data_IF_217015981852
#
_entry.id   IF_217015981852
#
_cell.length_a   1.000
_cell.length_b   1.000
_cell.length_c   1.000
_cell.angle_alpha   90.00
_cell.angle_beta   90.00
_cell.angle_gamma   90.00
#
_symmetry.space_group_name_H-M   'P 1'
#
loop_
_entity.id
_entity.type
_entity.pdbx_description
1 polymer ?
#
# COMPACT_ATOMS: atom_id res chain seq x y z
N UNK A 1 -35.55 48.11 30.31
CA UNK A 1 -35.45 46.63 30.52
C UNK A 1 -35.81 45.16 29.31
N UNK A 2 -36.36 45.65 28.31
CA UNK A 2 -36.73 44.84 27.44
C UNK A 2 -35.38 44.66 26.37
N UNK A 3 -34.42 45.65 25.72
CA UNK A 3 -33.31 45.28 25.31
C UNK A 3 -32.46 44.27 26.00
N UNK A 4 -32.13 44.05 27.65
CA UNK A 4 -31.74 43.44 28.17
C UNK A 4 -31.71 41.78 28.51
N UNK A 5 -33.26 41.49 27.93
CA UNK A 5 -33.59 40.38 27.61
C UNK A 5 -33.46 39.78 26.83
N UNK A 6 -33.51 40.31 25.90
CA UNK A 6 -33.39 39.77 23.80
C UNK A 6 -31.76 39.79 23.85
N UNK A 7 -31.16 40.14 24.32
CA UNK A 7 -29.65 39.80 24.25
C UNK A 7 -29.32 38.40 25.17
N UNK A 8 -29.66 38.30 26.15
CA UNK A 8 -29.46 37.43 26.99
C UNK A 8 -30.05 35.65 26.06
N UNK A 9 -30.96 36.11 25.35
CA UNK A 9 -31.57 35.07 24.73
C UNK A 9 -31.15 34.25 23.43
N UNK A 10 -30.30 35.48 22.72
CA UNK A 10 -29.51 35.14 21.62
C UNK A 10 -28.30 34.66 21.56
N UNK A 11 -27.92 34.87 23.05
CA UNK A 11 -26.14 34.46 23.20
C UNK A 11 -26.59 32.68 23.69
N UNK A 12 -27.70 32.51 24.49
CA UNK A 12 -28.07 31.28 25.03
C UNK A 12 -28.61 30.36 23.21
N UNK A 13 -28.65 30.65 22.59
CA UNK A 13 -29.21 30.14 21.10
C UNK A 13 -27.86 29.98 20.73
N UNK A 14 -27.05 30.47 20.16
CA UNK A 14 -25.49 30.31 19.66
C UNK A 14 -24.87 29.74 20.00
N UNK A 15 -24.92 29.60 21.41
CA UNK A 15 -24.08 28.41 22.34
C UNK A 15 -24.58 26.65 21.80
N UNK A 16 -25.96 26.87 21.94
CA UNK A 16 -26.54 25.41 21.42
C UNK A 16 -26.52 25.23 20.28
N UNK A 17 -26.70 26.11 19.27
CA UNK A 17 -26.36 26.14 17.79
C UNK A 17 -24.49 25.26 17.54
N UNK A 18 -23.96 26.37 18.19
CA UNK A 18 -22.37 25.61 18.04
C UNK A 18 -21.98 24.55 18.45
N UNK A 19 -23.03 24.46 20.06
CA UNK A 19 -22.57 23.04 20.25
C UNK A 19 -23.25 21.70 19.27
N UNK A 20 -24.09 21.89 18.88
CA UNK A 20 -24.61 21.15 17.82
C UNK A 20 -24.14 20.69 16.82
N UNK A 21 -23.42 21.88 15.80
CA UNK A 21 -22.53 21.99 15.14
C UNK A 21 -21.36 21.10 15.44
N UNK A 22 -20.87 21.36 16.87
CA UNK A 22 -19.66 20.83 16.95
C UNK A 22 -20.16 19.53 17.41
N UNK A 23 -21.34 18.76 17.85
CA UNK A 23 -21.82 17.45 18.06
C UNK A 23 -21.89 16.72 16.62
N UNK A 24 -22.81 17.96 15.37
CA UNK A 24 -22.73 17.20 14.01
C UNK A 24 -20.95 16.88 13.27
N UNK A 25 -20.48 17.92 13.68
CA UNK A 25 -18.80 17.87 13.03
C UNK A 25 -18.00 16.30 13.87
N UNK A 26 -18.68 16.43 15.18
CA UNK A 26 -18.27 14.86 15.91
C UNK A 26 -19.03 13.62 15.32
N UNK A 27 -20.01 13.75 15.21
CA UNK A 27 -21.00 12.72 14.44
C UNK A 27 -21.02 12.54 12.64
N UNK A 28 -20.25 13.49 12.37
CA UNK A 28 -19.75 13.53 10.53
C UNK A 28 -18.06 12.87 10.48
N UNK A 29 -17.72 12.35 11.37
CA UNK A 29 -16.40 11.31 11.88
C UNK A 29 -17.11 10.15 12.22
N UNK A 30 -18.45 9.76 11.38
CA UNK A 30 -18.44 8.42 11.16
C UNK A 30 -17.11 7.71 11.35
N UNK A 31 -16.80 7.47 12.18
CA UNK A 31 -15.41 6.35 12.34
C UNK A 31 -15.86 5.22 11.02
N UNK A 32 -14.94 5.77 10.23
CA UNK A 32 -14.06 4.64 9.12
C UNK A 32 -13.72 3.56 9.70
N UNK A 33 -14.27 2.67 9.47
CA UNK A 33 -14.04 1.19 10.34
C UNK A 33 -12.04 1.38 10.62
N UNK A 34 -12.16 0.85 11.50
CA UNK A 34 -10.71 1.12 12.04
C UNK A 34 -9.64 -0.08 11.30
N UNK A 35 -9.23 0.10 10.35
CA UNK A 35 -8.63 -1.10 9.73
C UNK A 35 -7.02 -1.68 10.54
N UNK A 36 -7.00 -2.92 10.33
CA UNK A 36 -6.21 -3.39 10.70
C UNK A 36 -4.93 -3.56 9.75
N UNK A 37 -3.99 -3.30 9.92
CA UNK A 37 -3.01 -3.46 8.62
C UNK A 37 -1.99 -4.38 9.47
N UNK A 38 -1.36 -5.37 8.59
CA UNK A 38 -0.34 -6.51 9.01
C UNK A 38 0.22 -6.40 7.43
N UNK A 39 1.67 -6.00 7.87
CA UNK A 39 2.86 -6.27 6.75
C UNK A 39 3.56 -7.72 6.89
N UNK A 40 3.18 -8.46 5.98
CA UNK A 40 4.18 -9.93 5.80
C UNK A 40 5.78 -9.44 5.65
N UNK A 41 6.53 -10.04 6.63
CA UNK A 41 8.25 -10.11 6.26
C UNK A 41 8.28 -11.39 7.24
N UNK A 42 9.29 -12.55 6.84
CA UNK A 42 9.67 -13.58 7.36
C UNK A 42 11.07 -13.61 6.99
N UNK A 43 12.30 -13.89 7.23
CA UNK A 43 13.52 -13.44 7.09
C UNK A 43 13.87 -15.10 6.94
N UNK A 44 13.03 -15.90 7.44
CA UNK A 44 13.34 -17.70 7.19
C UNK A 44 12.58 -17.92 5.57
N UNK A 45 11.87 -17.20 5.16
CA UNK A 45 11.25 -17.03 3.33
C UNK A 45 12.18 -16.57 2.94
N UNK A 46 12.24 -16.92 1.33
CA UNK A 46 13.05 -16.29 -0.06
C UNK A 46 12.42 -15.77 -0.44
N UNK A 47 12.34 -14.30 -1.23
CA UNK A 47 12.03 -13.77 -1.97
C UNK A 47 12.50 -14.32 -3.21
N UNK A 48 11.40 -14.27 -4.79
CA UNK A 48 11.29 -15.06 -6.19
C UNK A 48 12.23 -13.50 -6.40
N UNK A 49 12.11 -12.62 -7.08
CA UNK A 49 12.02 -11.63 -7.75
C UNK A 49 12.97 -10.30 -7.20
N UNK A 50 11.81 -9.77 -5.78
CA UNK A 50 12.26 -8.93 -5.04
C UNK A 50 13.53 -8.82 -4.51
N UNK A 51 14.38 -7.95 -4.23
CA UNK A 51 15.60 -8.35 -2.98
C UNK A 51 15.22 -8.23 -1.91
N UNK A 52 15.82 -8.92 -1.17
CA UNK A 52 16.01 -8.72 0.78
C UNK A 52 15.86 -7.14 0.80
N UNK A 53 16.41 -6.46 0.51
CA UNK A 53 16.63 -4.41 0.72
C UNK A 53 15.33 -4.07 -0.07
N UNK A 54 15.17 -4.72 -0.70
CA UNK A 54 13.09 -3.88 -0.96
C UNK A 54 12.54 -4.43 -0.37
N UNK A 55 12.25 -5.82 0.45
CA UNK A 55 11.81 -5.51 1.32
C UNK A 55 11.71 -5.36 2.55
N UNK A 56 12.95 -5.14 2.97
CA UNK A 56 13.42 -4.34 4.40
C UNK A 56 13.24 -2.86 3.85
N UNK A 57 13.17 -1.96 3.22
CA UNK A 57 12.78 -1.11 2.83
C UNK A 57 10.92 -0.63 3.19
N UNK A 58 10.12 -1.78 2.66
CA UNK A 58 8.82 -1.84 2.86
C UNK A 58 8.43 -1.48 4.17
N UNK A 59 9.16 -2.41 4.42
CA UNK A 59 8.88 -3.17 6.36
C UNK A 59 8.97 -1.77 7.42
N UNK A 60 10.24 -1.28 7.14
CA UNK A 60 10.62 0.33 8.01
C UNK A 60 9.88 1.38 7.22
N UNK A 61 9.52 1.54 6.07
CA UNK A 61 9.15 3.12 5.78
C UNK A 61 7.80 2.96 5.56
N UNK A 62 6.76 1.72 5.40
CA UNK A 62 5.64 2.00 5.61
C UNK A 62 4.90 2.40 6.61
N UNK A 63 5.60 1.51 7.89
CA UNK A 63 4.98 1.70 9.01
C UNK A 63 5.03 3.04 9.53
N UNK A 64 6.44 3.71 9.58
CA UNK A 64 7.20 4.94 10.15
C UNK A 64 6.07 6.30 9.23
N UNK A 65 5.89 6.20 7.99
CA UNK A 65 5.35 6.99 6.79
C UNK A 65 3.81 6.98 7.76
N UNK A 66 2.87 5.41 7.83
CA UNK A 66 1.34 5.74 8.37
C UNK A 66 1.20 6.26 9.65
N UNK A 67 2.28 5.76 10.51
CA UNK A 67 2.25 6.43 12.27
C UNK A 67 2.44 8.32 12.20
N UNK A 68 2.94 8.98 10.64
CA UNK A 68 3.06 10.42 10.96
C UNK A 68 1.28 10.60 10.91
N UNK A 69 0.35 9.92 9.92
CA UNK A 69 -0.82 9.96 9.62
C UNK A 69 -2.01 9.20 10.89
N UNK A 70 -1.04 8.80 12.16
CA UNK A 70 -2.22 8.44 13.34
C UNK A 70 -2.29 6.95 13.05
N UNK A 71 -1.94 6.28 12.17
CA UNK A 71 -2.19 4.84 11.64
C UNK A 71 -1.12 4.06 11.86
N UNK A 72 -1.56 3.03 12.39
CA UNK A 72 -0.55 1.76 13.43
C UNK A 72 -0.98 0.70 11.50
N UNK A 73 0.34 0.16 12.13
CA UNK A 73 0.55 -1.31 11.29
C UNK A 73 1.30 -1.99 12.03
N UNK A 74 1.20 -3.71 11.90
CA UNK A 74 2.31 -4.77 12.63
C UNK A 74 2.93 -5.66 11.53
N UNK A 75 4.20 -5.34 11.65
CA UNK A 75 5.26 -6.65 10.78
C UNK A 75 5.07 -7.83 12.04
N UNK A 76 4.78 -9.14 10.53
CA UNK A 76 4.12 -10.28 11.08
C UNK A 76 4.96 -11.45 10.47
N UNK A 77 5.61 -12.18 10.98
CA UNK A 77 6.30 -13.54 10.92
C UNK A 77 5.21 -14.65 9.79
N UNK A 78 5.51 -15.74 9.32
CA UNK A 78 4.54 -16.40 8.44
C UNK A 78 3.80 -17.37 9.39
N UNK A 79 3.68 -17.26 10.70
CA UNK A 79 2.93 -17.89 12.22
C UNK A 79 2.13 -16.94 12.34
N UNK A 80 2.46 -15.87 12.54
CA UNK A 80 1.23 -14.73 12.99
C UNK A 80 0.58 -14.46 11.68
N UNK A 81 0.90 -14.36 10.26
CA UNK A 81 -0.05 -14.01 9.26
C UNK A 81 -1.25 -15.42 9.21
N UNK A 82 -0.70 -16.69 9.41
CA UNK A 82 -1.37 -17.70 9.52
C UNK A 82 -2.43 -17.61 10.65
N UNK A 83 -2.20 -17.04 11.94
CA UNK A 83 -3.11 -16.89 13.02
C UNK A 83 -4.14 -15.53 12.14
N UNK A 84 -3.74 -14.54 11.81
CA UNK A 84 -4.41 -13.60 11.35
C UNK A 84 -5.48 -13.71 10.23
N UNK A 85 -4.96 -15.08 9.52
CA UNK A 85 -5.96 -15.36 8.07
C UNK A 85 -6.85 -16.19 8.26
N UNK A 86 -7.16 -16.94 9.48
CA UNK A 86 -7.83 -17.76 9.95
C UNK A 86 -9.22 -17.01 10.86
N UNK A 87 -8.75 -15.94 11.27
CA UNK A 87 -9.76 -14.87 11.81
C UNK A 87 -11.04 -14.50 10.54
N UNK A 88 -11.96 -15.36 10.50
CA UNK A 88 -12.16 -14.75 9.11
C UNK A 88 -13.45 -13.78 9.46
N UNK A 89 -13.86 -13.68 10.37
CA UNK A 89 -14.67 -12.49 10.92
C UNK A 89 -14.18 -11.02 10.82
N UNK A 90 -12.73 -10.99 10.59
CA UNK A 90 -11.87 -9.77 11.41
C UNK A 90 -11.85 -9.33 9.47
N UNK A 91 -11.90 -10.48 8.51
CA UNK A 91 -11.50 -10.31 7.04
C UNK A 91 -11.39 -8.63 6.98
N UNK A 92 -13.45 -8.30 6.89
CA UNK A 92 -13.31 -7.20 5.81
C UNK A 92 -12.94 -6.03 6.65
N UNK A 93 -11.95 -6.13 7.61
CA UNK A 93 -11.43 -5.10 8.74
C UNK A 93 -9.97 -4.82 8.45
N UNK A 94 -9.41 -6.09 7.65
CA UNK A 94 -8.12 -6.12 7.87
C UNK A 94 -7.70 -6.10 6.16
N UNK A 95 -5.90 -5.37 6.29
CA UNK A 95 -5.39 -5.37 5.20
C UNK A 95 -3.97 -6.12 5.50
N UNK A 96 -3.68 -7.12 4.56
CA UNK A 96 -2.38 -7.62 4.41
C UNK A 96 -1.33 -6.92 3.21
N UNK A 97 -0.61 -6.62 3.45
CA UNK A 97 0.99 -5.70 2.54
C UNK A 97 1.59 -7.12 2.89
N UNK A 98 2.02 -7.47 1.20
CA UNK A 98 3.00 -8.82 1.33
C UNK A 98 4.11 -7.93 0.88
N UNK A 99 5.16 -7.66 1.92
CA UNK A 99 6.20 -7.03 1.40
C UNK A 99 7.48 -7.92 0.31
N UNK A 100 6.95 -9.03 0.94
CA UNK A 100 7.41 -10.44 -0.26
C UNK A 100 6.86 -10.91 -0.81
N UNK A 101 7.20 -11.04 -1.96
CA UNK A 101 6.87 -11.98 -3.23
C UNK A 101 6.38 -13.13 -3.33
N UNK A 102 6.52 -13.94 -2.51
CA UNK A 102 5.90 -15.44 -2.01
C UNK A 102 5.29 -15.35 -0.71
N UNK A 103 4.22 -16.26 -0.84
CA UNK A 103 3.51 -16.50 -0.20
C UNK A 103 3.85 -17.46 0.97
N UNK A 104 4.08 -17.52 2.42
CA UNK A 104 4.85 -18.86 2.66
C UNK A 104 3.52 -19.98 2.74
N UNK A 105 3.98 -20.93 2.61
CA UNK A 105 3.54 -22.21 3.25
C UNK A 105 2.41 -22.26 3.98
N UNK A 106 2.25 -21.58 5.06
CA UNK A 106 1.06 -21.68 5.97
C UNK A 106 0.27 -21.44 5.80
N UNK A 107 -0.26 -20.38 4.86
CA UNK A 107 -1.55 -19.54 4.52
C UNK A 107 -1.55 -19.70 2.95
N UNK A 108 -0.43 -20.23 2.17
CA UNK A 108 -0.77 -20.21 0.74
C UNK A 108 -0.03 -22.00 0.30
N UNK A 109 -1.27 -22.46 0.28
CA UNK A 109 -0.82 -24.34 -0.07
C UNK A 109 -1.13 -24.73 -1.67
N UNK A 110 -1.27 -23.48 -2.81
CA UNK A 110 -1.65 -23.69 -4.15
C UNK A 110 -3.11 -24.38 -4.13
N UNK A 111 -3.65 -24.60 -3.43
CA UNK A 111 -5.48 -25.17 -3.14
C UNK A 111 -6.23 -24.21 -2.69
N UNK A 112 -7.90 -24.17 -3.43
CA UNK A 112 -8.80 -23.43 -2.92
C UNK A 112 -9.52 -22.83 -1.68
N UNK A 113 -8.69 -23.55 -0.71
CA UNK A 113 -9.28 -23.92 0.87
C UNK A 113 -7.90 -23.57 1.32
N UNK A 114 -7.15 -22.77 0.73
CA UNK A 114 -5.60 -22.16 1.55
C UNK A 114 -5.87 -21.16 2.21
N UNK A 115 -5.88 -21.16 3.56
CA UNK A 115 -5.95 -19.84 4.50
C UNK A 115 -6.63 -18.80 3.69
N UNK A 116 -5.52 -17.96 3.34
CA UNK A 116 -5.21 -16.56 2.36
C UNK A 116 -6.73 -17.28 1.67
N UNK A 117 -7.05 -17.94 0.62
CA UNK A 117 -7.71 -17.69 -0.35
C UNK A 117 -9.32 -17.33 0.57
N UNK A 118 -9.48 -17.93 1.58
CA UNK A 118 -10.43 -18.42 2.39
C UNK A 118 -10.81 -16.93 2.83
N UNK A 119 -9.58 -16.45 3.37
CA UNK A 119 -9.71 -14.74 3.95
C UNK A 119 -9.94 -13.79 2.96
N UNK A 120 -9.47 -13.75 1.71
CA UNK A 120 -9.99 -12.89 0.74
C UNK A 120 -11.39 -12.77 0.63
N UNK A 121 -11.96 -14.40 0.24
CA UNK A 121 -13.14 -14.42 0.17
C UNK A 121 -14.11 -13.94 1.03
N UNK A 122 -13.63 -13.70 2.53
CA UNK A 122 -14.21 -13.17 3.68
C UNK A 122 -14.43 -11.86 3.58
N UNK A 123 -13.59 -11.34 2.53
CA UNK A 123 -13.92 -10.06 2.30
C UNK A 123 -11.90 -8.88 3.36
N UNK A 124 -11.23 -9.98 3.28
CA UNK A 124 -10.05 -8.95 3.27
C UNK A 124 -9.08 -8.59 1.96
N UNK A 125 -8.29 -7.75 2.49
CA UNK A 125 -7.93 -6.98 1.19
C UNK A 125 -6.54 -7.10 1.29
N UNK A 126 -5.75 -7.69 -0.18
CA UNK A 126 -4.73 -8.03 0.33
C UNK A 126 -3.93 -7.28 -0.90
N UNK A 127 -2.54 -6.40 -0.43
CA UNK A 127 -1.87 -5.46 -1.18
C UNK A 127 -0.44 -6.62 -1.48
N UNK A 128 -0.35 -6.70 -3.02
CA UNK A 128 0.83 -7.51 -3.48
C UNK A 128 1.79 -7.06 -4.11
N UNK A 129 3.01 -6.81 -4.04
CA UNK A 129 4.18 -6.30 -4.67
C UNK A 129 4.93 -6.97 -5.70
N UNK A 130 5.97 -6.98 -6.59
CA UNK A 130 6.66 -7.31 -6.77
C UNK A 130 6.76 -8.75 -7.84
N UNK A 131 6.58 -9.64 -8.00
CA UNK A 131 6.41 -10.99 -8.63
C UNK A 131 5.19 -11.20 -9.01
N UNK A 132 4.59 -12.08 -9.39
CA UNK A 132 3.00 -12.90 -9.65
C UNK A 132 2.80 -13.43 -8.72
N UNK A 133 1.51 -12.37 -8.34
CA UNK A 133 0.94 -13.25 -6.92
C UNK A 133 0.77 -14.72 -6.52
N UNK A 134 0.90 -15.33 -5.99
CA UNK A 134 0.60 -16.54 -5.57
C UNK A 134 1.15 -17.94 -6.89
N UNK A 135 2.10 -17.04 -7.20
CA UNK A 135 2.97 -18.09 -8.36
C UNK A 135 4.00 -19.41 -7.70
N UNK A 136 4.54 -18.97 -6.45
CA UNK A 136 5.20 -19.96 -5.49
C UNK A 136 4.47 -19.95 -4.20
N UNK A 137 4.45 -21.24 -3.76
CA UNK A 137 4.67 -21.44 -2.28
C UNK A 137 5.99 -21.58 -1.85
N UNK A 138 6.17 -20.15 -0.99
CA UNK A 138 7.46 -20.41 0.09
C UNK A 138 7.39 -21.34 0.82
N UNK A 139 8.71 -21.85 1.46
CA UNK A 139 8.96 -22.36 2.60
C UNK A 139 10.17 -21.46 3.34
N UNK A 140 9.81 -21.94 4.84
CA UNK A 140 10.72 -21.44 5.41
C UNK A 140 11.93 -22.24 5.50
N UNK A 141 12.54 -22.97 4.50
CA UNK A 141 14.07 -23.97 4.47
C UNK A 141 14.72 -23.24 3.24
N UNK A 142 13.97 -21.77 3.11
CA UNK A 142 14.37 -20.90 1.46
C UNK A 142 14.16 -21.15 -0.11
N UNK A 143 12.96 -22.50 -0.03
CA UNK A 143 12.82 -22.87 -1.12
C UNK A 143 11.63 -22.63 -1.57
N UNK A 144 10.97 -22.50 -2.83
CA UNK A 144 9.94 -21.41 -3.47
C UNK A 144 9.79 -22.52 -4.16
N UNK A 145 8.11 -23.92 -3.80
CA UNK A 145 7.79 -24.40 -5.44
C UNK A 145 6.76 -23.77 -6.06
N UNK A 146 6.93 -23.69 -7.41
CA UNK A 146 5.83 -23.59 -8.53
C UNK A 146 4.70 -24.70 -8.47
N UNK A 147 3.82 -25.05 -8.76
CA UNK A 147 2.95 -26.12 -9.24
C UNK A 147 2.24 -25.49 -10.78
N UNK A 148 1.94 -26.29 -11.44
CA UNK A 148 1.14 -25.66 -12.49
C UNK A 148 -0.20 -24.89 -12.20
N UNK A 149 -0.46 -23.98 -12.66
CA UNK A 149 -1.76 -22.82 -12.70
C UNK A 149 -1.97 -22.60 -11.22
N UNK A 150 -1.42 -22.51 -10.05
CA UNK A 150 -1.43 -22.31 -8.57
C UNK A 150 -2.16 -20.93 -8.57
N UNK A 151 -1.41 -20.14 -9.40
CA UNK A 151 -1.56 -18.72 -9.32
C UNK A 151 -2.88 -18.38 -9.72
N UNK A 152 -3.64 -19.17 -10.70
CA UNK A 152 -5.18 -19.21 -11.42
C UNK A 152 -6.22 -19.32 -10.04
N UNK A 153 -5.79 -19.63 -9.38
CA UNK A 153 -6.88 -20.41 -8.43
C UNK A 153 -7.34 -19.47 -7.28
N UNK A 154 -6.89 -18.28 -7.67
CA UNK A 154 -7.55 -17.20 -6.32
C UNK A 154 -8.17 -16.51 -6.90
N UNK A 155 -8.14 -16.15 -8.29
CA UNK A 155 -9.05 -15.21 -9.19
C UNK A 155 -10.03 -16.42 -9.92
N UNK A 156 -9.66 -18.13 -9.82
CA UNK A 156 -10.96 -19.03 -10.63
C UNK A 156 -10.82 -19.03 -12.14
N UNK A 157 -9.64 -18.21 -12.61
CA UNK A 157 -9.76 -18.19 -13.86
C UNK A 157 -8.20 -18.09 -14.42
N UNK A 158 -7.67 -18.63 -15.49
CA UNK A 158 -6.78 -18.78 -16.66
C UNK A 158 -6.53 -16.88 -16.57
N UNK A 159 -5.30 -15.96 -16.78
CA UNK A 159 -5.11 -15.42 -16.88
C UNK A 159 -5.19 -13.60 -16.73
N UNK A 160 -5.34 -13.64 -15.36
CA UNK A 160 -5.45 -12.41 -14.61
C UNK A 160 -4.19 -11.43 -14.92
N UNK A 161 -2.89 -12.26 -14.34
CA UNK A 161 -1.44 -11.44 -15.12
C UNK A 161 -1.21 -12.02 -16.33
N UNK A 162 -0.56 -10.78 -16.91
CA UNK A 162 0.11 -11.32 -18.22
C UNK A 162 1.62 -11.32 -17.80
N UNK A 163 1.62 -12.19 -19.01
CA UNK A 163 3.46 -12.50 -19.10
C UNK A 163 3.76 -11.67 -19.96
N UNK A 164 4.11 -10.01 -19.52
CA UNK A 164 4.62 -8.86 -20.11
C UNK A 164 5.70 -8.73 -20.26
N UNK A 165 6.90 -8.14 -20.89
CA UNK A 165 8.15 -7.73 -20.47
C UNK A 165 8.36 -6.23 -20.87
N UNK A 166 8.74 -5.53 -19.40
CA UNK A 166 9.31 -4.26 -19.37
C UNK A 166 7.74 -3.37 -19.89
N UNK A 167 6.62 -3.57 -19.66
CA UNK A 167 5.67 -2.85 -20.14
C UNK A 167 5.21 -1.65 -19.18
N UNK A 168 5.80 -0.59 -19.73
CA UNK A 168 5.09 0.89 -19.22
C UNK A 168 3.66 1.24 -19.36
N UNK A 169 3.40 1.21 -18.03
CA UNK A 169 2.11 1.74 -17.34
C UNK A 169 2.06 3.59 -17.44
N UNK A 170 1.25 4.27 -17.12
CA UNK A 170 0.79 5.71 -16.81
C UNK A 170 -0.67 6.35 -16.00
N UNK A 171 -0.28 6.72 -14.83
CA UNK A 171 -1.60 6.90 -14.24
C UNK A 171 -2.82 7.13 -14.56
N UNK A 172 -3.74 6.64 -14.55
CA UNK A 172 -5.31 7.05 -15.04
C UNK A 172 -5.74 8.49 -14.44
N UNK A 173 -6.81 9.09 -14.34
CA UNK A 173 -6.99 9.95 -13.48
C UNK A 173 -7.32 9.62 -12.31
N UNK A 174 -8.18 8.51 -11.87
CA UNK A 174 -7.79 7.51 -10.93
C UNK A 174 -6.80 7.49 -10.22
N UNK A 175 -5.64 7.35 -10.78
CA UNK A 175 -4.59 6.56 -10.11
C UNK A 175 -3.64 7.80 -9.89
N UNK A 176 -3.95 9.19 -10.54
CA UNK A 176 -3.40 10.41 -10.00
C UNK A 176 -4.07 11.19 -8.54
N UNK A 177 -5.50 10.50 -8.38
CA UNK A 177 -5.97 11.13 -7.33
C UNK A 177 -5.80 10.02 -6.01
N UNK A 178 -5.54 8.86 -6.23
CA UNK A 178 -5.33 7.87 -5.05
C UNK A 178 -3.62 7.65 -4.85
N UNK A 179 -2.64 8.00 -5.93
CA UNK A 179 -1.27 7.39 -5.91
C UNK A 179 -0.89 9.09 -6.30
N UNK A 180 -0.91 10.03 -6.19
CA UNK A 180 0.06 11.49 -6.74
C UNK A 180 0.99 11.61 -6.69
N UNK A 181 1.90 10.44 -6.22
CA UNK A 181 3.47 10.29 -6.75
C UNK A 181 3.31 9.13 -7.74
N UNK A 182 2.18 8.53 -8.36
CA UNK A 182 2.35 7.77 -9.02
C UNK A 182 2.64 8.37 -10.42
N UNK A 183 4.18 8.30 -11.01
CA UNK A 183 4.93 8.15 -12.23
C UNK A 183 4.97 7.33 -12.79
N UNK A 184 4.94 7.66 -14.82
CA UNK A 184 4.64 6.46 -15.48
C UNK A 184 6.04 5.51 -14.99
N UNK A 185 5.68 3.76 -14.92
CA UNK A 185 6.94 2.97 -14.85
C UNK A 185 6.33 1.86 -15.76
N UNK A 186 7.51 1.08 -15.18
CA UNK A 186 7.88 -0.48 -16.34
C UNK A 186 7.26 -1.62 -15.52
N UNK A 187 6.35 -3.09 -15.89
CA UNK A 187 6.07 -3.55 -15.14
C UNK A 187 6.22 -4.86 -15.93
N UNK A 188 6.90 -5.92 -14.99
CA UNK A 188 6.96 -7.38 -16.10
C UNK A 188 5.67 -8.17 -15.87
N UNK A 189 4.79 -8.04 -14.81
CA UNK A 189 3.80 -8.72 -14.39
C UNK A 189 2.36 -7.75 -14.10
N UNK A 190 2.42 -6.90 -15.40
CA UNK A 190 0.68 -6.61 -15.11
C UNK A 190 -0.46 -7.20 -15.11
N UNK A 191 -1.70 -6.35 -15.04
CA UNK A 191 -2.77 -7.41 -15.28
C UNK A 191 -3.36 -7.31 -16.54
N UNK A 192 -4.22 -8.22 -17.46
CA UNK A 192 -5.15 -7.61 -18.72
C UNK A 192 -5.93 -6.85 -18.29
N UNK A 193 -5.64 -5.54 -19.03
CA UNK A 193 -7.28 -4.45 -18.79
C UNK A 193 -8.29 -5.03 -18.85
N UNK A 194 -8.92 -5.98 -20.25
CA UNK A 194 -9.66 -7.05 -20.00
C UNK A 194 -10.30 -7.10 -18.82
N UNK A 195 -9.52 -7.62 -17.52
CA UNK A 195 -10.03 -8.39 -16.69
C UNK A 195 -11.54 -7.66 -16.02
N UNK A 196 -11.46 -5.66 -16.35
CA UNK A 196 -12.69 -5.37 -16.60
C UNK A 196 -13.92 -5.51 -16.47
N UNK A 197 -13.97 -6.53 -17.78
CA UNK A 197 -15.28 -7.33 -17.83
C UNK A 197 -15.87 -8.34 -17.08
N UNK A 198 -14.77 -9.00 -16.18
CA UNK A 198 -15.02 -10.42 -15.42
C UNK A 198 -15.55 -10.12 -14.19
N UNK A 199 -14.28 -9.20 -13.30
CA UNK A 199 -14.29 -8.68 -12.41
C UNK A 199 -14.49 -6.99 -12.45
N UNK A 200 -15.65 -6.67 -10.85
CA UNK A 200 -15.36 -5.25 -10.32
C UNK A 200 -13.80 -4.80 -10.29
N UNK A 201 -13.49 -3.88 -10.75
CA UNK A 201 -12.44 -3.39 -10.51
C UNK A 201 -11.61 -1.55 -10.61
N UNK A 202 -10.68 -1.23 -9.98
CA UNK A 202 -10.70 0.11 -10.02
C UNK A 202 -9.07 -0.11 -10.71
N UNK A 203 -8.84 0.47 -11.73
CA UNK A 203 -7.84 0.70 -12.87
C UNK A 203 -6.66 2.22 -12.24
N UNK A 204 -5.78 2.18 -12.02
CA UNK A 204 -5.12 2.99 -11.16
C UNK A 204 -3.96 3.31 -12.26
N UNK A 205 -3.47 2.15 -13.33
CA UNK A 205 -2.58 2.92 -14.54
C UNK A 205 -2.85 1.98 -15.63
N UNK A 206 -2.48 2.45 -16.72
CA UNK A 206 -2.83 1.63 -18.26
C UNK A 206 -1.31 1.63 -19.26
N UNK A 207 -1.65 1.18 -19.92
CA UNK A 207 -0.75 1.01 -21.05
C UNK A 207 -0.72 1.51 -22.09
N UNK A 208 -0.28 2.41 -23.20
CA UNK A 208 -0.70 3.31 -23.94
C UNK A 208 -1.74 2.51 -25.14
N UNK A 209 -1.39 0.81 -25.19
CA UNK A 209 -2.49 0.59 -25.91
C UNK A 209 -3.91 0.07 -24.91
N UNK A 210 -3.77 0.40 -23.86
CA UNK A 210 -5.09 0.24 -22.94
C UNK A 210 -4.81 -1.50 -22.63
N UNK A 211 -3.82 -2.39 -23.02
CA UNK A 211 -4.31 -4.09 -22.83
C UNK A 211 -3.77 -4.70 -21.49
N UNK A 212 -2.51 -3.38 -20.81
CA UNK A 212 -2.46 -3.86 -19.26
C UNK A 212 -2.72 -2.90 -18.64
N UNK A 213 -2.88 -3.42 -17.58
CA UNK A 213 -3.37 -2.27 -16.22
C UNK A 213 -2.46 -2.39 -14.80
N UNK A 214 -1.78 -1.59 -14.68
CA UNK A 214 -1.32 -1.48 -13.45
C UNK A 214 -1.22 0.11 -12.73
N UNK A 215 -1.03 0.02 -11.54
CA UNK A 215 -1.81 -0.55 -10.49
C UNK A 215 -3.44 -0.70 -10.82
N UNK A 216 -3.66 -1.96 -10.07
CA UNK A 216 -4.91 -2.01 -10.34
C UNK A 216 -5.47 -2.98 -8.79
N UNK A 217 -6.71 -2.94 -8.10
CA UNK A 217 -7.39 -3.28 -7.22
C UNK A 217 -8.43 -4.25 -8.16
N UNK A 218 -8.47 -5.55 -7.59
CA UNK A 218 -9.64 -6.64 -8.26
C UNK A 218 -10.51 -7.25 -7.21
N UNK A 219 -11.56 -6.76 -7.50
CA UNK A 219 -12.22 -7.37 -6.36
C UNK A 219 -12.70 -8.93 -6.07
N UNK A 220 -12.66 -9.77 -5.75
CA UNK A 220 -12.71 -10.97 -5.22
C UNK A 220 -13.23 -11.87 -3.96
N UNK A 221 -14.29 -12.15 -4.30
CA UNK A 221 -15.32 -12.77 -3.10
C UNK A 221 -15.88 -11.49 -2.84
N UNK A 222 -16.04 -10.95 -1.07
CA UNK A 222 -16.15 -10.17 -0.36
C UNK A 222 -14.93 -9.09 -0.75
N UNK A 223 -13.46 -9.91 -0.88
CA UNK A 223 -12.06 -8.74 -0.45
C UNK A 223 -11.97 -8.32 -1.91
N UNK A 224 -10.54 -8.26 -1.56
CA UNK A 224 -10.03 -7.27 -2.54
C UNK A 224 -8.67 -8.23 -2.98
N UNK A 225 -7.71 -7.95 -3.98
CA UNK A 225 -6.40 -8.57 -4.58
C UNK A 225 -5.89 -7.05 -4.60
N UNK A 226 -4.88 -6.19 -4.38
CA UNK A 226 -4.69 -5.08 -4.68
C UNK A 226 -3.06 -5.31 -5.42
N UNK A 227 -2.66 -4.87 -6.34
CA UNK A 227 -1.59 -5.20 -7.56
C UNK A 227 -1.02 -3.96 -7.75
N UNK A 228 0.32 -4.06 -7.09
CA UNK A 228 0.88 -2.30 -7.52
C UNK A 228 2.69 -2.71 -7.63
N UNK A 229 3.51 -1.87 -8.48
CA UNK A 229 4.41 -2.22 -8.85
C UNK A 229 5.24 -3.72 -9.10
N UNK A 230 4.54 -4.64 -10.46
CA UNK A 230 4.87 -6.05 -10.04
C UNK A 230 6.05 -6.11 -11.55
N UNK A 231 7.06 -5.72 -11.04
CA UNK A 231 8.41 -5.82 -11.09
C UNK A 231 9.42 -5.99 -10.15
N UNK A 232 10.45 -7.12 -10.34
CA UNK A 232 11.81 -7.08 -9.02
C UNK A 232 12.41 -6.19 -9.27
N UNK A 233 12.86 -4.88 -10.03
CA UNK A 233 13.59 -4.31 -10.64
C UNK A 233 13.05 -2.74 -10.81
N UNK A 234 12.71 -2.71 -11.86
CA UNK A 234 12.41 -1.17 -12.49
C UNK A 234 11.73 -0.21 -11.56
N UNK A 235 11.26 -0.44 -10.95
CA UNK A 235 10.45 0.44 -9.65
C UNK A 235 11.18 0.24 -8.14
N UNK A 236 12.09 1.28 -7.89
CA UNK A 236 13.27 1.81 -6.61
C UNK A 236 12.04 1.59 -5.45
N UNK A 237 13.18 0.29 -4.59
CA UNK A 237 12.04 0.19 -2.95
C UNK A 237 10.83 1.44 -2.35
N UNK A 238 11.47 3.07 -2.57
CA UNK A 238 11.15 3.85 -2.17
C UNK A 238 9.66 4.23 -3.02
N UNK A 239 9.87 4.15 -3.88
CA UNK A 239 8.98 4.78 -4.92
C UNK A 239 7.75 3.60 -4.55
N UNK A 240 7.68 2.33 -4.67
CA UNK A 240 7.07 1.30 -4.15
C UNK A 240 6.40 1.32 -3.01
N UNK A 241 7.43 1.32 -1.90
CA UNK A 241 6.93 2.06 -0.59
C UNK A 241 6.01 3.21 -0.57
N UNK A 242 5.81 4.46 -1.28
CA UNK A 242 5.53 5.37 -1.46
C UNK A 242 4.04 5.25 -1.95
N UNK A 243 3.96 4.61 -2.97
CA UNK A 243 2.57 4.16 -4.00
C UNK A 243 1.70 3.27 -3.16
N UNK A 244 2.36 2.50 -2.21
CA UNK A 244 1.47 1.45 -1.28
C UNK A 244 0.86 2.54 0.10
N UNK A 245 1.90 3.18 0.70
CA UNK A 245 1.48 4.16 1.14
C UNK A 245 0.07 4.88 1.30
N UNK A 246 0.46 5.89 -0.12
CA UNK A 246 -0.55 6.83 -0.70
C UNK A 246 -2.02 6.07 -1.10
N UNK A 247 -2.14 4.81 -1.43
CA UNK A 247 -2.59 3.82 -2.02
C UNK A 247 -4.12 3.55 -0.64
N UNK A 248 -2.99 3.34 0.25
CA UNK A 248 -3.50 3.00 1.84
C UNK A 248 -4.60 4.01 2.03
N UNK A 249 -3.41 5.26 2.33
CA UNK A 249 -3.48 6.64 2.69
C UNK A 249 -5.04 7.15 2.11
N UNK A 250 -4.77 7.21 1.08
CA UNK A 250 -6.06 7.79 0.00
C UNK A 250 -7.34 6.99 -0.52
N UNK A 251 -7.08 5.51 -0.46
CA UNK A 251 -8.11 4.71 -0.91
C UNK A 251 -9.03 3.97 0.17
N UNK A 252 -7.97 3.46 1.04
CA UNK A 252 -8.68 2.90 2.18
C UNK A 252 -8.84 3.87 3.56
N UNK A 253 -8.32 4.97 4.03
CA UNK A 253 -8.67 5.91 4.50
C UNK A 253 -9.18 7.10 4.07
N UNK A 254 -9.35 7.31 2.86
CA UNK A 254 -10.34 8.24 2.49
C UNK A 254 -9.46 10.03 2.89
N UNK A 255 -8.46 9.96 2.67
CA UNK A 255 -7.38 11.31 3.18
C UNK A 255 -7.45 12.01 2.16
N UNK A 256 -7.90 12.26 1.07
CA UNK A 256 -8.01 13.27 -0.05
C UNK A 256 -6.90 13.48 -0.77
N UNK A 257 -5.62 12.64 -1.47
CA UNK A 257 -4.69 12.90 -2.08
C UNK A 257 -4.07 13.17 -1.22
N UNK A 258 -2.96 12.59 -0.16
CA UNK A 258 -2.39 12.69 0.10
C UNK A 258 -1.22 12.48 -0.12
N UNK A 259 -0.22 13.58 -0.66
CA UNK A 259 1.01 13.03 -1.67
C UNK A 259 1.98 12.57 -0.41
N UNK A 260 3.04 11.61 -0.62
CA UNK A 260 4.00 11.28 0.27
C UNK A 260 5.08 11.84 -0.44
N UNK A 261 5.87 13.07 0.18
CA UNK A 261 7.43 13.59 -0.62
C UNK A 261 8.57 12.17 -0.19
N UNK A 262 9.50 12.21 -1.63
CA UNK A 262 10.55 11.32 -1.09
C UNK A 262 11.34 11.82 0.11
N UNK A 263 11.55 10.39 0.60
CA UNK A 263 12.88 10.73 1.74
C UNK A 263 14.01 11.15 1.04
N UNK A 264 14.59 12.29 1.14
CA UNK A 264 15.82 13.28 0.77
C UNK A 264 16.51 11.90 0.88
N UNK A 265 17.77 11.87 -0.67
CA UNK A 265 18.77 10.40 -0.30
C UNK A 265 19.57 11.33 0.72
N UNK A 266 20.01 10.19 1.72
CA UNK A 266 20.89 9.88 2.75
C UNK A 266 21.83 10.56 2.31
N UNK A 267 22.11 11.48 1.95
CA UNK A 267 23.80 12.27 1.22
C UNK A 267 24.85 10.84 2.59
N UNK A 268 25.52 10.22 1.79
CA UNK A 268 26.73 9.56 3.24
C UNK A 268 27.05 10.34 3.57
N UNK A 269 27.27 10.34 5.50
CA UNK A 269 27.79 11.04 6.13
C UNK A 269 29.29 12.07 5.78
N UNK A 270 30.01 11.11 5.08
CA UNK A 270 31.20 11.11 4.71
C UNK A 270 30.79 12.86 3.70
N UNK A 271 30.02 12.47 2.99
CA UNK A 271 29.87 13.77 1.22
C UNK A 271 29.25 14.75 2.46
N UNK A 272 28.43 14.50 3.27
CA UNK A 272 28.09 15.73 3.88
C UNK A 272 29.14 16.40 4.85
N UNK A 273 29.79 15.80 5.39
CA UNK A 273 31.21 16.26 5.95
C UNK A 273 31.77 17.31 5.23
N UNK A 274 32.15 16.07 3.80
CA UNK A 274 32.82 17.38 3.07
C UNK A 274 32.54 18.55 2.39
N UNK A 275 30.94 18.50 2.47
CA UNK A 275 30.52 19.63 1.99
C UNK A 275 30.33 20.77 3.14
N UNK A 276 30.10 20.48 4.57
CA UNK A 276 30.13 21.09 5.64
C UNK A 276 31.94 21.44 5.51
N UNK A 277 32.65 20.86 5.98
CA UNK A 277 34.07 21.30 5.84
C UNK A 277 34.58 22.10 4.61
N UNK A 278 33.74 21.94 3.52
CA UNK A 278 34.37 23.07 2.44
C UNK A 278 33.84 24.11 2.27
N UNK A 279 32.19 23.99 3.09
CA UNK A 279 31.82 25.84 3.28
C UNK A 279 32.54 26.37 4.28
N UNK A 280 32.50 25.61 4.99
CA UNK A 280 33.88 26.88 6.48
C UNK A 280 34.63 27.19 5.89
N UNK A 281 35.93 26.33 5.37
CA UNK A 281 36.69 26.59 4.68
C UNK A 281 36.47 27.57 3.65
N UNK A 282 35.72 27.79 2.56
CA UNK A 282 34.83 28.95 1.57
C UNK A 282 35.37 30.49 2.68
N UNK A 283 34.28 29.97 3.70
CA UNK A 283 33.66 31.12 4.75
C UNK A 283 35.10 31.95 5.55
N UNK A 284 35.76 31.11 6.33
CA UNK A 284 37.22 31.30 6.08
C UNK A 284 37.98 32.02 5.66
N UNK A 285 38.55 31.57 4.36
CA UNK A 285 38.76 31.97 2.87
C UNK A 285 38.53 33.36 2.69
N UNK A 286 37.19 34.02 2.81
CA UNK A 286 36.34 35.17 2.62
C UNK A 286 36.56 36.09 3.72
N UNK A 287 36.98 35.71 4.90
CA UNK A 287 37.02 36.34 6.25
C UNK A 287 38.22 37.03 6.19
N UNK A 288 39.08 36.15 5.55
CA UNK A 288 40.56 36.48 5.88
C UNK A 288 40.96 37.75 4.81
N UNK A 289 40.07 37.59 3.48
CA UNK A 289 40.61 38.47 2.68
C UNK A 289 39.73 40.05 2.68
N UNK A 290 38.70 39.92 3.40
CA UNK A 290 38.48 41.89 3.91
C UNK A 290 39.13 42.06 5.17
#
# INVERSE_FOLDING_TARGET
MRKMYLQNKFYKMSTVLMFIALLSLIHICEAEESKNIYIYYDSSYRNSWLSITDSDTIVKFVPETLAKYGISCETVDAKRLAEIVSHLEDAPNTIILMSMDVAPDTIWTGAPDSPIQLWIEAGGTLIWTGDWEFYYVGFSNYTNVHQPYIENIVFGMITVTAFADNTEVKPTELGRKIMPSFESYRTDRPTYASIAETFDCEIYGLSDDGLYAEPVLIKVGKGAIVKICMTGGDVDSNTRAILICEFILNRVFNMGGVKIERPFPVIPIAIGVVIAVATVALIVYFIRRR
#
